data_IF_114106901189
#
_entry.id   IF_114106901189
#
_cell.length_a   1.000
_cell.length_b   1.000
_cell.length_c   1.000
_cell.angle_alpha   90.00
_cell.angle_beta   90.00
_cell.angle_gamma   90.00
#
_symmetry.space_group_name_H-M   'P 1'
#
loop_
_entity.id
_entity.type
_entity.pdbx_description
1 polymer ?
#
# COMPACT_ATOMS: atom_id res chain seq x y z
N UNK A 1 2.10 17.33 21.39
CA UNK A 1 1.91 17.97 20.31
C UNK A 1 1.39 17.23 19.29
N UNK A 2 0.18 17.63 18.97
CA UNK A 2 -0.96 16.34 18.05
C UNK A 2 -0.05 16.93 16.70
N UNK A 3 0.90 15.81 16.26
CA UNK A 3 1.43 15.51 14.48
C UNK A 3 0.42 16.21 13.93
N UNK A 4 0.50 16.46 12.39
CA UNK A 4 0.23 16.53 10.92
C UNK A 4 -0.18 14.80 11.09
N UNK A 5 -1.16 14.35 10.21
CA UNK A 5 -1.19 12.89 9.84
C UNK A 5 -0.69 12.76 8.30
N UNK A 6 0.20 11.66 8.58
CA UNK A 6 1.06 11.40 7.40
C UNK A 6 0.67 10.04 6.90
N UNK A 7 0.43 9.98 5.43
CA UNK A 7 -0.43 8.90 4.65
C UNK A 7 0.26 8.67 3.56
N UNK A 8 0.91 7.10 3.31
CA UNK A 8 2.15 6.74 2.13
C UNK A 8 1.01 5.92 1.34
N UNK A 9 1.19 6.06 0.17
CA UNK A 9 0.31 5.47 -1.06
C UNK A 9 1.44 5.11 -1.79
N UNK A 10 0.70 3.69 -2.71
CA UNK A 10 1.43 2.97 -4.10
C UNK A 10 2.78 2.33 -3.32
N UNK A 11 2.29 1.91 -2.47
CA UNK A 11 3.55 0.71 -1.92
C UNK A 11 3.34 -0.96 -2.36
N UNK A 12 2.26 -1.36 -2.74
CA UNK A 12 1.94 -2.57 -3.45
C UNK A 12 1.18 -2.55 -4.92
N UNK A 13 1.96 -1.62 -5.98
CA UNK A 13 1.46 -1.74 -6.63
C UNK A 13 1.66 -3.19 -7.70
N UNK A 14 2.03 -3.98 -7.71
CA UNK A 14 1.98 -5.49 -8.12
C UNK A 14 1.42 -6.37 -8.17
N UNK A 15 0.47 -5.71 -7.26
CA UNK A 15 -1.01 -6.85 -6.28
C UNK A 15 -2.28 -6.29 -7.43
N UNK A 16 -2.09 -5.52 -8.41
CA UNK A 16 -2.99 -5.17 -9.19
C UNK A 16 -2.71 -6.61 -10.52
N UNK A 17 -1.76 -7.04 -10.32
CA UNK A 17 -1.41 -8.07 -11.58
C UNK A 17 -1.43 -9.50 -10.73
N UNK A 18 -1.58 -9.61 -9.72
CA UNK A 18 -0.83 -10.37 -9.20
C UNK A 18 -1.39 -10.70 -7.68
N UNK A 19 -2.02 -12.29 -6.97
CA UNK A 19 -2.41 -12.03 -5.52
C UNK A 19 -1.48 -12.12 -4.52
N UNK A 20 0.09 -11.92 -4.94
CA UNK A 20 0.85 -11.37 -4.23
C UNK A 20 1.57 -10.69 -3.80
N UNK A 21 2.18 -9.63 -2.81
CA UNK A 21 3.56 -8.34 -2.98
C UNK A 21 4.35 -8.94 -3.30
N UNK A 22 5.63 -8.76 -4.06
CA UNK A 22 7.00 -8.86 -4.13
C UNK A 22 7.55 -8.89 -2.26
N UNK A 23 8.44 -8.96 -2.43
CA UNK A 23 9.12 -8.64 -1.09
C UNK A 23 9.76 -7.26 -0.88
N UNK A 24 9.76 -6.88 -1.90
CA UNK A 24 10.34 -5.24 -1.82
C UNK A 24 9.24 -4.52 -1.28
N UNK A 25 8.23 -4.95 -2.11
CA UNK A 25 6.96 -4.14 -1.16
C UNK A 25 6.37 -4.51 -0.07
N UNK A 26 6.50 -5.60 0.32
CA UNK A 26 6.02 -5.94 2.35
C UNK A 26 7.16 -5.53 2.75
N UNK A 27 8.75 -5.03 2.48
CA UNK A 27 9.34 -4.31 3.25
C UNK A 27 9.32 -3.07 2.97
N UNK A 28 8.74 -2.22 2.42
CA UNK A 28 8.07 -0.88 2.42
C UNK A 28 6.64 -1.06 2.78
N UNK A 29 6.33 -1.61 3.07
CA UNK A 29 4.80 -1.24 4.05
C UNK A 29 5.25 -1.66 5.48
N UNK A 30 6.19 -2.61 5.51
CA UNK A 30 7.09 -3.03 7.24
C UNK A 30 7.87 -1.47 7.50
N UNK A 31 8.43 -0.81 6.43
CA UNK A 31 9.82 0.23 6.53
C UNK A 31 8.54 1.30 6.81
N UNK A 32 7.42 1.78 6.23
CA UNK A 32 6.41 2.97 6.16
C UNK A 32 5.69 3.03 7.88
N UNK A 33 5.18 1.83 7.69
CA UNK A 33 4.98 1.49 9.43
C UNK A 33 5.71 2.13 10.55
N UNK A 34 7.39 1.75 10.45
CA UNK A 34 8.52 2.02 11.72
C UNK A 34 8.98 3.06 11.36
N UNK A 35 8.46 3.94 10.20
CA UNK A 35 8.67 5.78 10.24
C UNK A 35 7.32 6.12 10.49
N UNK A 36 6.67 5.19 11.39
CA UNK A 36 5.62 6.22 11.96
C UNK A 36 4.22 6.67 10.91
N UNK A 37 4.17 6.09 9.82
CA UNK A 37 2.94 6.93 9.03
C UNK A 37 1.88 6.35 9.77
N UNK A 38 0.91 6.93 9.87
CA UNK A 38 -0.52 6.96 10.39
C UNK A 38 -1.41 6.27 9.71
N UNK A 39 -1.30 6.27 8.26
CA UNK A 39 -2.42 5.47 7.41
C UNK A 39 -1.55 5.00 6.04
N UNK A 40 -1.71 3.78 5.70
CA UNK A 40 -1.38 3.42 3.99
C UNK A 40 -3.09 3.62 3.35
N UNK A 41 -2.70 4.22 2.52
CA UNK A 41 -4.00 4.18 1.18
C UNK A 41 -3.62 3.76 0.20
N UNK A 42 -4.54 2.36 -0.21
CA UNK A 42 -4.81 1.19 -1.00
C UNK A 42 -5.38 2.39 -2.48
N UNK A 43 -5.33 1.60 -3.88
CA UNK A 43 -5.73 2.33 -4.76
C UNK A 43 -6.17 1.06 -5.51
N UNK A 44 -5.67 1.47 -7.20
CA UNK A 44 -6.63 0.05 -7.55
C UNK A 44 -6.00 -1.43 -7.02
N UNK A 45 -5.50 -1.38 -6.31
CA UNK A 45 -4.49 -2.91 -5.41
C UNK A 45 -5.43 -3.34 -4.72
N UNK A 46 -6.92 -2.30 -4.49
CA UNK A 46 -8.07 -2.95 -3.55
C UNK A 46 -9.16 -3.30 -4.47
N UNK A 47 -9.13 -2.12 -5.71
CA UNK A 47 -10.31 -1.95 -6.83
C UNK A 47 -10.41 -3.46 -7.20
N UNK A 48 -11.76 -4.07 -6.73
CA UNK A 48 -12.23 -5.57 -7.42
C UNK A 48 -11.84 -5.25 -8.98
N UNK A 49 -11.28 -6.02 -10.05
CA UNK A 49 -11.20 -5.95 -11.19
C UNK A 49 -12.51 -6.12 -11.84
N UNK A 50 -13.77 -5.73 -11.59
CA UNK A 50 -15.08 -6.56 -12.09
C UNK A 50 -14.98 -6.32 -13.57
N UNK A 51 -14.14 -5.83 -14.05
CA UNK A 51 -14.29 -5.89 -16.08
C UNK A 51 -12.98 -6.58 -16.56
N UNK A 52 -12.63 -8.15 -16.07
CA UNK A 52 -12.05 -9.30 -16.26
C UNK A 52 -13.08 -9.91 -17.72
N UNK A 53 -13.92 -9.12 -18.62
CA UNK A 53 -14.76 -9.41 -19.67
C UNK A 53 -14.35 -8.57 -20.74
#
# INVERSE_FOLDING_TARGET
>A
MSGKPVVVTRIVDSMTDNLRPTRAEATDVANAVLDGSDAILLGAETLEDVLHY
#
